data_IF_669893877250
#
_entry.id   IF_669893877250
#
_cell.length_a   1.000
_cell.length_b   1.000
_cell.length_c   1.000
_cell.angle_alpha   90.00
_cell.angle_beta   90.00
_cell.angle_gamma   90.00
#
_symmetry.space_group_name_H-M   'P 1'
#
loop_
_entity.id
_entity.type
_entity.pdbx_description
1 polymer ?
#
# COMPACT_ATOMS: atom_id res chain seq x y z
N UNK A 1 -11.08 29.14 -24.87
CA UNK A 1 -12.81 28.54 -24.52
C UNK A 1 -13.07 29.15 -23.17
N UNK A 2 -13.71 29.67 -22.66
CA UNK A 2 -14.21 29.90 -21.27
C UNK A 2 -15.45 28.87 -21.22
N UNK A 3 -15.67 27.76 -19.99
CA UNK A 3 -16.57 26.73 -20.16
C UNK A 3 -16.96 27.17 -18.69
N UNK A 4 -18.25 27.21 -18.59
CA UNK A 4 -19.00 26.80 -16.82
C UNK A 4 -18.67 27.57 -16.08
N UNK A 5 -17.62 28.53 -16.16
CA UNK A 5 -16.64 29.51 -14.78
C UNK A 5 -15.75 28.38 -14.23
N UNK A 6 -15.40 27.62 -14.38
CA UNK A 6 -14.70 26.32 -13.74
C UNK A 6 -13.15 26.42 -13.93
N UNK A 7 -13.45 27.68 -15.30
CA UNK A 7 -11.54 27.37 -15.60
C UNK A 7 -10.89 28.93 -15.55
N UNK A 8 -11.33 29.84 -14.33
CA UNK A 8 -10.81 30.79 -13.94
C UNK A 8 -9.79 30.37 -13.05
N UNK A 9 -8.61 31.25 -13.10
CA UNK A 9 -7.23 31.10 -12.11
C UNK A 9 -6.53 29.65 -12.40
N UNK A 10 -6.00 29.60 -13.21
CA UNK A 10 -5.47 28.34 -13.71
C UNK A 10 -5.85 27.02 -13.83
N UNK A 11 -6.99 27.43 -13.63
CA UNK A 11 -8.29 25.77 -13.75
C UNK A 11 -8.32 25.09 -14.83
N UNK A 12 -8.30 23.80 -15.00
CA UNK A 12 -8.42 23.43 -16.61
C UNK A 12 -9.50 22.40 -16.49
N UNK A 13 -10.72 22.43 -17.07
CA UNK A 13 -11.78 21.52 -17.50
C UNK A 13 -11.58 20.11 -17.75
N UNK A 14 -11.40 19.00 -17.36
CA UNK A 14 -11.09 17.61 -17.91
C UNK A 14 -12.66 17.23 -18.32
N UNK A 15 -12.46 16.26 -19.51
CA UNK A 15 -13.48 15.23 -20.34
C UNK A 15 -13.32 14.12 -19.38
N UNK A 16 -15.10 13.48 -18.44
CA UNK A 16 -15.20 12.54 -17.71
C UNK A 16 -14.41 11.39 -18.48
N UNK A 17 -15.37 10.99 -19.96
CA UNK A 17 -15.18 10.27 -20.50
C UNK A 17 -13.74 9.70 -21.55
N UNK A 18 -13.03 10.62 -20.87
CA UNK A 18 -11.49 10.64 -21.72
C UNK A 18 -10.30 10.04 -20.66
N UNK A 19 -10.99 10.51 -18.97
CA UNK A 19 -10.53 9.81 -17.99
C UNK A 19 -10.72 8.71 -17.87
N UNK A 20 -12.00 8.30 -18.34
CA UNK A 20 -12.86 6.72 -18.23
C UNK A 20 -11.63 5.79 -19.05
N UNK A 21 -11.64 6.17 -20.28
CA UNK A 21 -10.45 5.56 -21.42
C UNK A 21 -8.96 5.53 -20.95
N UNK A 22 -8.74 6.21 -19.77
CA UNK A 22 -7.03 5.87 -19.16
C UNK A 22 -6.84 7.49 -19.63
N UNK A 23 -7.01 8.55 -20.23
CA UNK A 23 -6.56 9.50 -19.82
C UNK A 23 -5.89 9.96 -18.54
N UNK A 24 -4.43 10.24 -18.35
CA UNK A 24 -3.66 10.87 -17.07
C UNK A 24 -3.85 9.71 -16.05
N UNK A 25 -4.12 8.36 -16.45
CA UNK A 25 -3.75 7.58 -15.74
C UNK A 25 -2.68 7.18 -15.63
N UNK A 26 -1.71 7.01 -14.12
CA UNK A 26 -0.90 6.94 -13.61
C UNK A 26 -0.47 5.75 -12.59
N UNK A 27 0.90 5.62 -12.62
CA UNK A 27 0.98 4.04 -11.41
C UNK A 27 1.96 4.80 -10.51
N UNK A 28 1.35 4.60 -9.42
CA UNK A 28 2.78 4.97 -8.38
C UNK A 28 3.14 4.05 -7.82
N UNK A 29 4.75 3.60 -7.51
CA UNK A 29 4.85 3.05 -6.75
C UNK A 29 5.64 3.34 -5.22
N UNK A 30 5.70 2.74 -4.25
CA UNK A 30 6.05 2.62 -3.17
C UNK A 30 7.36 1.86 -3.03
N UNK A 31 8.46 2.15 -2.00
CA UNK A 31 8.92 1.00 -1.37
C UNK A 31 9.29 0.76 0.02
N UNK A 32 8.62 -0.31 1.01
CA UNK A 32 9.06 -0.40 2.09
C UNK A 32 10.18 -1.37 2.02
N UNK A 33 11.28 -1.33 3.24
CA UNK A 33 12.46 -2.24 3.46
C UNK A 33 12.52 -1.93 4.84
N UNK A 34 12.83 -3.75 5.15
CA UNK A 34 13.09 -4.07 6.20
C UNK A 34 14.79 -4.70 6.55
N UNK A 35 15.58 -4.31 7.37
CA UNK A 35 16.75 -4.94 7.60
C UNK A 35 16.88 -5.47 8.98
N UNK A 36 17.19 -7.24 8.51
CA UNK A 36 17.04 -8.02 9.93
C UNK A 36 18.60 -7.95 10.24
N UNK A 37 18.88 -7.43 11.31
CA UNK A 37 20.13 -7.60 11.78
C UNK A 37 20.82 -8.55 12.79
N UNK A 38 22.13 -8.91 12.69
CA UNK A 38 22.87 -10.01 13.73
C UNK A 38 23.62 -8.97 14.51
N UNK A 39 23.13 -9.03 15.81
CA UNK A 39 24.18 -8.06 16.66
C UNK A 39 25.14 -8.97 17.42
N UNK A 40 26.45 -8.52 17.93
CA UNK A 40 27.53 -8.92 18.41
C UNK A 40 27.33 -9.82 19.75
N UNK A 41 26.71 -9.70 20.50
CA UNK A 41 26.04 -10.71 21.56
C UNK A 41 25.08 -11.68 20.97
N UNK A 42 25.64 -12.13 19.72
CA UNK A 42 25.04 -13.38 19.14
C UNK A 42 23.80 -13.64 19.06
N UNK A 43 22.95 -12.08 19.44
CA UNK A 43 21.39 -12.12 18.84
C UNK A 43 21.18 -11.53 17.56
N UNK A 44 19.89 -11.95 17.00
CA UNK A 44 19.47 -11.84 15.91
C UNK A 44 18.01 -11.30 15.81
N UNK A 45 17.38 -10.37 14.71
CA UNK A 45 16.46 -10.09 14.59
C UNK A 45 15.42 -11.36 13.81
N UNK A 46 14.29 -11.36 13.98
CA UNK A 46 13.43 -12.28 13.16
C UNK A 46 11.94 -12.08 13.03
N UNK A 47 12.01 -12.15 11.60
CA UNK A 47 10.29 -12.32 11.53
C UNK A 47 9.49 -13.39 11.66
N UNK A 48 8.67 -13.14 12.22
CA UNK A 48 7.72 -14.48 12.90
C UNK A 48 6.43 -14.17 11.95
N UNK A 49 5.77 -15.22 11.99
CA UNK A 49 4.31 -15.60 11.28
C UNK A 49 3.34 -14.56 12.06
N UNK A 50 2.16 -15.15 11.23
CA UNK A 50 1.24 -14.19 11.40
C UNK A 50 0.40 -14.33 13.13
N UNK A 51 0.33 -13.64 14.25
CA UNK A 51 -0.32 -14.07 15.52
C UNK A 51 -1.70 -14.19 15.29
N UNK A 52 -2.41 -15.16 16.23
CA UNK A 52 -3.81 -15.73 16.22
C UNK A 52 -5.07 -15.36 17.18
N UNK A 53 -5.15 -14.91 17.50
CA UNK A 53 -6.46 -14.92 18.41
C UNK A 53 -6.27 -16.27 18.91
N UNK A 54 -6.38 -15.72 20.54
CA UNK A 54 -6.46 -17.35 21.44
C UNK A 54 -7.63 -17.76 21.10
N UNK A 55 -9.04 -16.75 20.97
CA UNK A 55 -10.30 -17.87 21.13
C UNK A 55 -10.69 -18.15 20.05
N UNK A 56 -10.67 -17.48 18.73
CA UNK A 56 -11.83 -17.67 17.47
C UNK A 56 -10.05 -18.53 16.63
N UNK A 57 -8.95 -18.59 16.78
CA UNK A 57 -7.86 -19.31 16.33
C UNK A 57 -7.66 -18.80 15.05
N UNK A 58 -8.34 -17.75 14.48
CA UNK A 58 -7.83 -16.89 13.37
C UNK A 58 -6.84 -15.82 13.39
N UNK A 59 -6.29 -15.52 12.16
CA UNK A 59 -5.34 -14.15 12.49
C UNK A 59 -5.98 -13.43 12.65
N UNK A 60 -5.21 -12.69 13.44
CA UNK A 60 -5.84 -10.90 13.55
C UNK A 60 -5.79 -10.17 12.52
N UNK A 61 -6.53 -9.36 12.57
CA UNK A 61 -6.98 -8.55 11.86
C UNK A 61 -5.98 -7.46 10.87
N UNK A 62 -5.14 -7.17 12.19
CA UNK A 62 -3.64 -6.25 11.68
C UNK A 62 -2.99 -7.32 10.65
N UNK A 63 -3.09 -8.61 10.51
CA UNK A 63 -2.13 -9.83 9.98
C UNK A 63 -2.71 -10.50 9.03
N UNK A 64 -3.77 -10.32 8.92
CA UNK A 64 -5.05 -11.11 8.08
C UNK A 64 -3.51 -11.00 6.28
N UNK A 65 -2.96 -9.92 5.95
CA UNK A 65 -2.07 -9.67 4.69
C UNK A 65 -0.89 -10.36 5.03
N UNK A 66 -0.33 -10.63 5.93
CA UNK A 66 0.95 -11.48 6.37
C UNK A 66 0.26 -12.90 5.59
N UNK A 67 1.81 -13.22 5.05
CA UNK A 67 1.69 -15.20 4.76
C UNK A 67 2.38 -15.77 5.82
N UNK A 68 2.61 -16.99 5.85
CA UNK A 68 2.99 -17.96 7.34
C UNK A 68 3.98 -17.48 7.47
N UNK A 69 5.11 -17.22 6.82
CA UNK A 69 6.39 -16.51 6.92
C UNK A 69 6.75 -15.26 7.66
N UNK A 70 5.18 -14.49 7.62
CA UNK A 70 5.53 -13.18 8.27
C UNK A 70 5.72 -12.00 7.30
N UNK A 71 5.83 -11.74 5.87
CA UNK A 71 6.39 -11.68 4.97
C UNK A 71 5.22 -11.51 3.81
N UNK A 72 4.86 -10.40 3.31
CA UNK A 72 3.52 -10.60 2.50
C UNK A 72 3.86 -10.86 1.00
N UNK A 73 3.01 -12.42 0.18
CA UNK A 73 2.95 -12.09 -1.16
C UNK A 73 2.77 -10.84 -2.04
N UNK A 74 3.36 -11.01 -2.87
CA UNK A 74 3.04 -10.10 -4.63
C UNK A 74 1.84 -10.02 -4.50
#
# INVERSE_FOLDING_TARGET
>A
MSYSGYDIEDALVLNKASVDRGFGRCLVYRKQNCVLKRYANQTFDRVMGPSRDAQTKDVIWRHKVLDEDGIVAP
#
